data_IF_081749213820
#
_entry.id   IF_081749213820
#
_cell.length_a   1.000
_cell.length_b   1.000
_cell.length_c   1.000
_cell.angle_alpha   90.00
_cell.angle_beta   90.00
_cell.angle_gamma   90.00
#
_symmetry.space_group_name_H-M   'P 1'
#
loop_
_entity.id
_entity.type
_entity.pdbx_description
1 polymer ?
#
# COMPACT_ATOMS: atom_id res chain seq x y z
N UNK A 1 31.43 15.53 -12.45
CA UNK A 1 30.62 14.47 -12.99
C UNK A 1 28.59 14.58 -12.64
N UNK A 2 28.16 14.37 -13.69
CA UNK A 2 26.75 14.83 -13.43
C UNK A 2 26.36 14.12 -12.78
N UNK A 3 26.21 12.84 -12.36
CA UNK A 3 25.57 12.07 -11.54
C UNK A 3 25.97 12.51 -9.57
N UNK A 4 27.07 12.86 -9.18
CA UNK A 4 27.07 13.44 -8.55
C UNK A 4 26.25 14.86 -8.12
N UNK A 5 26.26 15.27 -8.83
CA UNK A 5 25.23 16.70 -8.70
C UNK A 5 24.04 16.44 -8.26
N UNK A 6 23.62 15.92 -9.11
CA UNK A 6 21.85 15.13 -9.19
C UNK A 6 21.71 14.67 -7.91
N UNK A 7 22.63 13.72 -7.50
CA UNK A 7 22.65 13.18 -6.04
C UNK A 7 22.92 13.92 -4.69
N UNK A 8 23.70 15.32 -4.77
CA UNK A 8 24.22 16.30 -4.04
C UNK A 8 22.59 17.07 -4.04
N UNK A 9 21.83 17.61 -4.92
CA UNK A 9 20.62 18.59 -5.27
C UNK A 9 19.53 17.33 -4.31
N UNK A 10 19.35 16.43 -4.06
CA UNK A 10 18.78 15.19 -3.63
C UNK A 10 19.20 14.87 -2.31
N UNK A 11 20.20 15.10 -2.19
CA UNK A 11 20.97 15.67 -0.59
C UNK A 11 20.39 16.78 0.48
N UNK A 12 20.89 17.55 -0.26
CA UNK A 12 20.58 18.62 -0.10
C UNK A 12 18.60 19.54 0.47
N UNK A 13 18.09 18.67 -0.05
CA UNK A 13 16.70 18.53 -0.04
C UNK A 13 16.25 17.52 1.17
N UNK A 14 16.95 17.00 1.70
CA UNK A 14 16.79 15.90 2.78
C UNK A 14 16.13 14.79 2.08
N UNK A 15 16.10 14.29 1.18
CA UNK A 15 15.56 12.83 0.25
C UNK A 15 16.76 12.33 -0.02
N UNK A 16 16.97 11.48 1.55
CA UNK A 16 17.90 11.11 1.04
C UNK A 16 17.52 9.10 0.89
N UNK A 17 16.22 8.60 1.54
CA UNK A 17 15.74 7.29 1.01
C UNK A 17 15.65 7.54 -0.75
N UNK A 18 15.06 8.47 -1.54
CA UNK A 18 14.72 8.81 -2.58
C UNK A 18 16.10 8.75 -3.56
N UNK A 19 17.24 9.89 -2.68
CA UNK A 19 18.41 9.40 -3.51
C UNK A 19 19.25 8.29 -3.70
N UNK A 20 19.28 7.37 -2.30
CA UNK A 20 19.72 5.61 -2.60
C UNK A 20 19.03 4.98 -3.34
N UNK A 21 17.91 5.47 -3.58
CA UNK A 21 16.70 4.60 -4.73
C UNK A 21 17.74 5.01 -6.38
N UNK A 22 17.66 6.03 -5.95
CA UNK A 22 18.18 6.65 -8.09
C UNK A 22 19.62 5.93 -8.13
N UNK A 23 20.57 6.26 -6.51
CA UNK A 23 21.45 5.87 -7.14
C UNK A 23 21.45 4.13 -7.45
N UNK A 24 20.91 3.84 -6.68
CA UNK A 24 20.85 2.01 -6.97
C UNK A 24 20.54 1.66 -8.32
N UNK A 25 19.07 2.30 -8.85
CA UNK A 25 18.86 2.23 -10.41
C UNK A 25 19.86 2.81 -11.30
N UNK A 26 20.32 3.89 -11.54
CA UNK A 26 21.62 4.24 -11.85
C UNK A 26 22.74 3.32 -12.06
N UNK A 27 23.01 2.43 -10.86
CA UNK A 27 24.38 1.18 -10.64
C UNK A 27 23.48 0.21 -12.02
N UNK A 28 22.25 0.17 -11.48
CA UNK A 28 22.16 -1.31 -12.44
C UNK A 28 21.92 -1.32 -13.65
N UNK A 29 21.74 0.39 -14.14
CA UNK A 29 21.76 0.61 -15.80
C UNK A 29 23.38 0.54 -16.23
N UNK A 30 24.49 1.33 -15.28
CA UNK A 30 25.81 1.02 -15.80
C UNK A 30 26.24 -0.39 -15.84
N UNK A 31 25.66 -1.43 -14.65
CA UNK A 31 26.23 -2.78 -14.73
C UNK A 31 25.54 -3.53 -16.02
N UNK A 32 24.64 -3.13 -16.67
CA UNK A 32 23.96 -3.50 -18.21
C UNK A 32 24.78 -2.57 -19.26
N UNK A 33 25.30 -1.80 -18.73
CA UNK A 33 26.34 -0.48 -19.63
C UNK A 33 27.74 -1.69 -20.00
N UNK A 34 27.92 -1.94 -19.09
CA UNK A 34 29.12 -2.41 -18.58
C UNK A 34 29.11 -4.55 -19.44
N UNK A 35 28.21 -5.22 -19.26
CA UNK A 35 28.10 -6.50 -19.68
C UNK A 35 27.62 -6.50 -20.96
N UNK A 36 26.70 -5.13 -21.37
CA UNK A 36 27.18 -5.02 -23.01
C UNK A 36 27.87 -4.38 -23.38
N UNK A 37 29.01 -3.84 -23.32
CA UNK A 37 30.74 -3.46 -23.69
C UNK A 37 30.47 -1.78 -24.13
N UNK A 38 29.67 -1.31 -23.42
CA UNK A 38 29.09 0.04 -23.93
C UNK A 38 30.17 0.77 -22.80
N UNK A 39 30.30 0.78 -21.76
CA UNK A 39 31.01 1.14 -20.65
C UNK A 39 32.18 0.24 -20.32
N UNK A 40 33.23 0.52 -19.57
CA UNK A 40 34.03 -0.57 -18.59
C UNK A 40 33.94 -0.06 -17.12
N UNK A 41 33.40 0.99 -16.49
CA UNK A 41 33.20 1.22 -15.60
C UNK A 41 31.82 1.71 -14.94
N UNK A 42 31.58 1.57 -13.54
CA UNK A 42 30.48 2.13 -12.48
C UNK A 42 30.65 3.02 -11.57
N UNK A 43 30.61 4.39 -11.87
CA UNK A 43 30.80 5.04 -10.60
C UNK A 43 30.01 5.40 -9.33
N UNK A 44 28.80 4.38 -9.63
CA UNK A 44 27.95 4.23 -8.70
C UNK A 44 27.80 3.59 -7.38
N UNK A 45 29.26 2.63 -7.30
CA UNK A 45 29.22 2.59 -5.31
C UNK A 45 30.23 3.23 -5.01
N UNK A 46 30.86 3.89 -5.78
CA UNK A 46 32.13 5.03 -4.87
C UNK A 46 31.46 6.23 -4.51
N UNK A 47 30.29 6.52 -5.14
CA UNK A 47 29.36 7.30 -4.47
C UNK A 47 28.47 7.19 -3.33
N UNK A 48 28.26 5.74 -3.01
CA UNK A 48 28.12 5.55 -1.36
C UNK A 48 28.72 6.31 0.07
N UNK A 49 30.07 6.30 0.00
CA UNK A 49 30.23 7.42 1.19
C UNK A 49 30.39 8.53 0.98
N UNK A 50 30.19 9.13 -0.25
CA UNK A 50 29.72 10.99 -0.31
C UNK A 50 28.57 11.31 0.20
N UNK A 51 27.63 10.85 0.62
CA UNK A 51 26.49 10.64 1.35
C UNK A 51 25.99 10.04 2.42
N UNK A 52 25.56 10.82 3.54
CA UNK A 52 25.61 10.62 4.76
C UNK A 52 24.17 9.37 4.49
N UNK A 53 23.89 8.43 5.60
CA UNK A 53 22.81 7.10 5.36
C UNK A 53 21.72 7.63 5.61
N UNK A 54 20.74 7.41 5.10
CA UNK A 54 19.18 7.57 5.36
C UNK A 54 18.85 6.95 6.80
N UNK A 55 18.82 8.10 7.81
CA UNK A 55 17.70 7.78 9.10
C UNK A 55 16.44 7.64 9.13
N UNK A 56 16.67 6.17 9.20
CA UNK A 56 15.09 5.52 8.61
C UNK A 56 13.92 6.46 10.50
N UNK A 57 12.71 7.02 9.72
CA UNK A 57 11.76 7.28 10.24
C UNK A 57 10.99 6.55 10.00
N UNK A 58 10.74 5.86 11.58
CA UNK A 58 9.58 4.92 11.23
C UNK A 58 7.64 5.73 10.93
N UNK A 59 6.83 4.92 10.43
CA UNK A 59 5.43 5.56 10.69
C UNK A 59 4.66 5.60 12.17
N UNK A 60 4.21 6.19 12.28
CA UNK A 60 3.18 6.14 13.62
C UNK A 60 2.13 5.37 13.53
N UNK A 61 2.02 4.20 14.71
CA UNK A 61 1.44 3.29 14.29
C UNK A 61 0.44 3.15 15.69
N UNK A 62 -0.56 2.73 15.96
CA UNK A 62 -1.66 2.50 16.85
C UNK A 62 -0.88 0.97 18.02
N UNK A 63 -0.73 1.92 19.19
CA UNK A 63 -0.77 0.88 20.22
C UNK A 63 -1.89 0.22 20.56
N UNK A 64 -1.65 -0.83 21.40
CA UNK A 64 -2.67 -1.82 21.62
C UNK A 64 -4.04 -0.84 22.63
N UNK A 65 -3.21 -0.01 23.14
CA UNK A 65 -4.34 1.19 24.20
C UNK A 65 -5.00 2.27 23.51
N UNK A 66 -4.67 1.95 22.41
CA UNK A 66 -5.60 3.39 21.42
C UNK A 66 -6.20 2.93 20.57
N UNK A 67 -6.10 1.49 20.07
CA UNK A 67 -6.87 0.55 19.51
C UNK A 67 -8.46 0.97 19.93
N UNK A 68 -9.20 0.76 21.36
CA UNK A 68 -10.28 1.08 21.47
C UNK A 68 -10.85 2.51 21.11
N UNK A 69 -10.04 3.50 21.50
CA UNK A 69 -10.63 5.27 21.13
C UNK A 69 -10.17 5.21 19.83
N UNK A 70 -9.47 4.72 18.45
CA UNK A 70 -9.40 4.95 17.61
C UNK A 70 -10.76 4.35 16.84
N UNK A 71 -10.92 2.51 17.10
CA UNK A 71 -12.48 2.62 16.86
C UNK A 71 -13.41 2.74 17.22
N UNK A 72 -14.03 3.10 18.29
CA UNK A 72 -15.22 4.45 18.68
C UNK A 72 -14.75 5.98 17.57
N UNK A 73 -14.21 6.45 17.03
CA UNK A 73 -13.81 7.31 16.46
C UNK A 73 -14.64 6.87 15.53
N UNK A 74 -13.78 5.46 14.19
CA UNK A 74 -14.35 4.83 13.52
C UNK A 74 -15.27 4.86 13.23
N UNK A 75 -16.49 4.31 14.62
CA UNK A 75 -17.72 4.07 14.52
C UNK A 75 -18.80 5.27 15.04
N UNK A 76 -18.07 6.22 15.04
CA UNK A 76 -18.70 7.77 15.35
C UNK A 76 -18.18 8.47 13.71
N UNK A 77 -17.84 8.00 12.97
CA UNK A 77 -17.31 8.42 11.51
C UNK A 77 -18.44 8.57 10.71
N UNK A 78 -19.24 9.44 10.41
CA UNK A 78 -20.08 9.85 9.34
C UNK A 78 -20.36 9.97 8.11
N UNK A 79 -18.88 9.96 7.32
CA UNK A 79 -18.38 10.28 5.94
C UNK A 79 -19.03 8.66 5.17
N UNK A 80 -18.22 8.37 4.35
CA UNK A 80 -18.16 7.01 3.42
C UNK A 80 -18.30 5.98 4.39
N UNK A 81 -19.61 5.20 4.31
CA UNK A 81 -20.05 3.79 4.56
C UNK A 81 -18.86 2.71 4.22
N UNK A 82 -18.29 2.73 2.52
CA UNK A 82 -17.57 1.91 2.14
C UNK A 82 -16.59 2.09 2.77
N UNK A 83 -15.39 2.95 2.84
CA UNK A 83 -14.75 3.48 3.42
C UNK A 83 -14.27 2.90 4.94
N UNK A 84 -15.54 3.19 5.77
CA UNK A 84 -15.52 3.04 6.92
C UNK A 84 -15.04 1.33 7.65
N UNK A 85 -16.17 0.32 6.57
CA UNK A 85 -16.10 -0.61 6.61
C UNK A 85 -14.73 -1.43 6.09
N UNK A 86 -14.84 -0.72 5.07
CA UNK A 86 -13.20 -0.49 4.67
C UNK A 86 -11.77 -0.94 5.79
N UNK A 87 -11.76 0.14 6.35
CA UNK A 87 -10.98 0.28 7.39
C UNK A 87 -10.86 -0.77 8.49
N UNK A 88 -12.45 -1.29 8.38
CA UNK A 88 -12.80 -1.77 9.90
C UNK A 88 -12.18 -3.57 9.58
N UNK A 89 -12.43 -3.53 8.17
CA UNK A 89 -12.25 -5.00 7.59
C UNK A 89 -10.54 -4.94 7.40
N UNK A 90 -10.00 -4.19 6.98
CA UNK A 90 -8.50 -4.09 7.36
C UNK A 90 -7.72 -4.34 8.81
N UNK A 91 -8.59 -3.90 9.27
CA UNK A 91 -8.06 -4.16 11.06
C UNK A 91 -8.04 -5.13 11.25
N UNK A 92 -8.91 -6.10 11.19
CA UNK A 92 -9.60 -7.91 11.24
C UNK A 92 -8.70 -8.68 10.32
N UNK A 93 -8.44 -8.21 9.30
CA UNK A 93 -7.80 -9.41 8.34
C UNK A 93 -6.16 -8.66 8.17
N UNK A 94 -5.85 -7.51 8.43
CA UNK A 94 -4.57 -7.74 8.39
C UNK A 94 -3.95 -7.08 6.41
N UNK A 95 -5.19 -7.20 5.72
CA UNK A 95 -4.64 -7.24 3.77
C UNK A 95 -3.94 -5.53 3.69
N UNK A 96 -3.04 -5.70 2.76
CA UNK A 96 -2.44 -4.41 2.52
C UNK A 96 -3.63 -3.69 1.39
N UNK A 97 -3.61 -2.11 2.11
CA UNK A 97 -4.60 -2.09 1.29
C UNK A 97 -5.16 -1.67 -0.23
N UNK A 98 -3.59 -1.73 -0.72
CA UNK A 98 -4.01 -1.99 -2.35
C UNK A 98 -4.07 -3.60 -2.96
N UNK A 99 -4.21 -4.07 -2.31
CA UNK A 99 -4.97 -5.78 -2.04
C UNK A 99 -6.50 -5.41 -2.18
N UNK A 100 -6.47 -5.15 -0.44
CA UNK A 100 -8.23 -4.63 0.43
C UNK A 100 -9.35 -3.98 -0.60
N UNK A 101 -8.66 -2.84 -1.44
CA UNK A 101 -9.51 -1.95 -2.13
C UNK A 101 -9.66 -2.49 -3.49
N UNK A 102 -9.14 -3.63 -4.07
CA UNK A 102 -9.15 -4.08 -5.26
C UNK A 102 -10.14 -5.59 -4.90
N UNK A 103 -10.26 -5.72 -4.15
CA UNK A 103 -11.01 -6.93 -3.53
C UNK A 103 -12.72 -6.81 -4.36
N UNK A 104 -12.31 -8.63 -5.14
CA UNK A 104 -13.61 -8.53 -5.91
C UNK A 104 -14.76 -9.55 -5.23
N UNK A 105 -16.00 -9.36 -4.84
CA UNK A 105 -17.20 -10.15 -5.13
C UNK A 105 -17.19 -11.74 -5.41
N UNK A 106 -16.51 -11.58 -6.66
CA UNK A 106 -16.28 -12.62 -6.94
C UNK A 106 -15.05 -14.01 -6.22
N UNK A 107 -13.84 -12.82 -5.22
CA UNK A 107 -12.87 -13.59 -4.33
C UNK A 107 -13.44 -14.22 -3.26
N UNK A 108 -14.28 -13.99 -2.76
CA UNK A 108 -14.93 -14.49 -1.49
C UNK A 108 -15.72 -15.85 -2.00
N UNK A 109 -15.87 -16.24 -1.08
CA UNK A 109 -16.45 -17.67 -0.45
C UNK A 109 -17.04 -17.42 0.87
N UNK A 110 -18.58 -17.21 1.13
CA UNK A 110 -18.88 -16.72 2.32
C UNK A 110 -18.98 -18.44 2.85
N UNK A 111 -19.49 -19.29 2.37
CA UNK A 111 -19.38 -20.76 2.92
C UNK A 111 -17.96 -21.45 3.42
N UNK A 112 -17.04 -20.84 2.99
CA UNK A 112 -15.98 -21.13 3.27
C UNK A 112 -14.99 -20.36 4.37
N UNK A 113 -15.99 -19.01 4.35
CA UNK A 113 -15.40 -18.18 5.31
C UNK A 113 -13.92 -17.56 4.85
N UNK A 114 -13.63 -17.51 3.58
CA UNK A 114 -12.49 -17.24 2.66
C UNK A 114 -12.67 -16.10 1.30
N UNK A 115 -11.52 -14.98 1.80
CA UNK A 115 -11.29 -14.84 0.82
C UNK A 115 -9.78 -15.02 -0.27
N UNK A 116 -9.88 -15.14 -1.28
CA UNK A 116 -8.96 -16.04 -2.17
C UNK A 116 -8.54 -15.22 -3.32
N UNK A 117 -7.49 -14.20 -3.68
CA UNK A 117 -6.45 -13.42 -3.88
C UNK A 117 -6.12 -13.86 -5.33
N UNK A 118 -6.49 -13.80 -6.47
CA UNK A 118 -5.27 -14.99 -7.43
C UNK A 118 -4.28 -15.07 -8.03
N UNK A 119 -3.82 -15.57 -8.19
CA UNK A 119 -2.62 -15.14 -8.44
C UNK A 119 -1.52 -14.04 -9.40
N UNK A 120 -2.68 -13.64 -10.42
CA UNK A 120 -2.48 -12.60 -11.18
C UNK A 120 -2.59 -11.36 -11.02
N UNK A 121 -3.12 -11.40 -9.47
CA UNK A 121 -3.38 -10.11 -8.88
C UNK A 121 -1.80 -9.76 -8.14
N UNK A 122 -1.10 -11.31 -7.59
CA UNK A 122 -0.59 -11.04 -6.62
C UNK A 122 0.80 -11.18 -7.04
N UNK A 123 1.89 -10.31 -6.42
CA UNK A 123 3.18 -10.03 -6.90
C UNK A 123 4.07 -11.22 -7.44
N UNK A 124 3.71 -12.37 -6.23
CA UNK A 124 5.03 -13.27 -6.55
C UNK A 124 4.26 -14.55 -7.48
N UNK A 125 3.37 -14.04 -7.75
CA UNK A 125 2.05 -14.92 -8.55
C UNK A 125 1.68 -16.54 -8.07
N UNK A 126 1.20 -16.26 -7.05
CA UNK A 126 0.63 -17.17 -5.84
C UNK A 126 -0.57 -17.14 -5.78
N UNK A 127 -1.49 -17.93 -4.94
CA UNK A 127 -3.03 -16.73 -5.01
C UNK A 127 -2.71 -17.15 -3.44
N UNK A 128 -3.22 -16.22 -2.53
CA UNK A 128 -3.41 -15.54 -1.48
C UNK A 128 -4.75 -16.23 -0.64
N UNK A 129 -4.70 -16.83 0.16
CA UNK A 129 -6.20 -17.18 1.41
C UNK A 129 -6.43 -16.40 2.19
N UNK A 130 -6.84 -15.15 2.49
CA UNK A 130 -7.47 -14.84 3.88
C UNK A 130 -8.29 -15.35 4.34
N UNK A 131 -8.10 -15.57 5.46
CA UNK A 131 -9.35 -16.42 6.07
C UNK A 131 -10.38 -15.36 6.64
N UNK A 132 -11.33 -15.19 7.07
CA UNK A 132 -12.52 -14.60 6.74
C UNK A 132 -12.93 -14.98 8.77
N UNK A 133 -12.75 -13.93 9.91
CA UNK A 133 -14.01 -14.47 10.93
C UNK A 133 -15.13 -13.85 10.72
N UNK A 134 -16.02 -14.63 12.01
CA UNK A 134 -17.32 -14.24 11.86
C UNK A 134 -17.71 -12.34 11.68
N UNK A 135 -16.68 -11.76 12.56
CA UNK A 135 -16.74 -10.36 12.06
C UNK A 135 -16.21 -9.60 10.73
N UNK A 136 -15.88 -10.10 10.21
CA UNK A 136 -14.97 -9.92 8.89
C UNK A 136 -16.25 -10.20 8.12
N UNK A 137 -17.13 -11.64 7.99
CA UNK A 137 -18.15 -11.93 7.47
C UNK A 137 -19.39 -11.03 7.82
N UNK A 138 -19.72 -10.57 8.94
CA UNK A 138 -21.00 -9.42 9.17
C UNK A 138 -20.28 -7.98 8.55
N UNK A 139 -19.26 -7.74 8.35
CA UNK A 139 -18.76 -6.84 7.75
C UNK A 139 -19.26 -6.72 5.79
N UNK A 140 -18.60 -7.93 5.61
CA UNK A 140 -19.31 -8.26 4.07
C UNK A 140 -20.26 -8.50 3.59
N UNK A 141 -21.46 -9.15 4.89
CA UNK A 141 -22.46 -9.07 4.38
C UNK A 141 -23.22 -7.76 4.90
N UNK A 142 -23.03 -6.82 5.68
CA UNK A 142 -23.14 -5.39 5.42
C UNK A 142 -22.99 -4.17 3.88
N UNK A 143 -21.98 -4.64 3.77
CA UNK A 143 -21.73 -4.20 2.29
C UNK A 143 -22.39 -4.52 1.07
N UNK A 144 -22.90 -6.05 0.86
CA UNK A 144 -23.08 -7.05 0.10
C UNK A 144 -24.54 -6.23 -0.61
N UNK A 145 -25.55 -5.58 0.10
CA UNK A 145 -26.53 -5.16 -0.42
C UNK A 145 -26.47 -3.77 -1.22
N UNK A 146 -24.88 -2.84 -0.77
CA UNK A 146 -24.76 -1.33 -1.32
C UNK A 146 -23.92 -1.91 -2.59
N UNK A 147 -22.85 -2.76 -2.29
CA UNK A 147 -21.97 -2.98 -3.73
C UNK A 147 -22.09 -4.38 -4.31
N UNK A 148 -22.64 -5.10 -3.90
CA UNK A 148 -23.31 -6.68 -4.10
C UNK A 148 -23.34 -6.98 -5.61
N UNK A 149 -23.93 -6.16 -6.32
CA UNK A 149 -23.94 -5.80 -7.41
C UNK A 149 -23.03 -5.55 -8.64
N UNK A 150 -21.82 -5.20 -8.22
CA UNK A 150 -20.80 -4.32 -9.01
C UNK A 150 -19.64 -5.57 -8.55
N UNK A 151 -18.18 -4.76 -9.29
CA UNK A 151 -17.31 -5.99 -9.49
C UNK A 151 -16.42 -5.88 -8.04
N UNK A 152 -16.13 -4.99 -7.52
CA UNK A 152 -15.41 -4.00 -6.28
C UNK A 152 -16.19 -4.32 -5.24
N UNK A 153 -15.68 -5.12 -4.17
CA UNK A 153 -16.62 -5.08 -2.73
C UNK A 153 -16.24 -3.78 -2.30
N UNK A 154 -15.17 -3.09 -2.26
CA UNK A 154 -15.22 -1.18 -2.17
C UNK A 154 -15.10 -0.34 -3.70
N UNK A 155 -15.80 -0.38 -4.17
CA UNK A 155 -16.43 0.32 -5.11
C UNK A 155 -15.79 1.92 -5.56
N UNK A 156 -15.46 2.69 -5.91
CA UNK A 156 -15.52 4.16 -6.16
C UNK A 156 -16.22 4.61 -5.81
N UNK A 157 -16.26 6.25 -5.25
CA UNK A 157 -16.88 6.99 -5.31
C UNK A 157 -17.56 7.32 -6.20
N UNK A 158 -16.98 7.76 -7.41
CA UNK A 158 -17.22 8.24 -8.57
C UNK A 158 -17.89 7.37 -9.76
N UNK A 159 -17.03 5.91 -9.65
CA UNK A 159 -17.29 5.00 -10.59
C UNK A 159 -17.40 4.05 -9.86
N UNK A 160 -18.60 3.27 -10.19
CA UNK A 160 -18.42 1.67 -9.25
C UNK A 160 -17.65 0.96 -10.26
N UNK A 161 -17.27 0.52 -11.86
CA UNK A 161 -16.37 0.17 -12.05
C UNK A 161 -14.73 0.32 -12.17
N UNK A 162 -14.65 1.29 -10.84
CA UNK A 162 -13.19 1.27 -10.52
C UNK A 162 -13.49 0.96 -8.75
N UNK A 163 -12.03 0.47 -8.17
CA UNK A 163 -12.04 0.52 -6.99
C UNK A 163 -12.07 1.62 -6.27
N UNK A 164 -12.20 1.49 -5.04
CA UNK A 164 -12.28 2.82 -4.06
C UNK A 164 -10.64 3.15 -4.05
N UNK A 165 -10.45 4.41 -3.85
CA UNK A 165 -8.84 5.40 -4.14
C UNK A 165 -7.97 4.81 -3.25
N UNK A 166 -6.71 4.81 -3.70
CA UNK A 166 -5.60 4.64 -2.57
C UNK A 166 -5.66 5.49 -1.77
N UNK A 167 -5.69 6.70 -1.39
CA UNK A 167 -5.95 7.49 -0.27
C UNK A 167 -6.90 7.51 0.39
N UNK A 168 -8.16 6.62 0.54
CA UNK A 168 -9.48 6.59 0.97
C UNK A 168 -9.35 6.17 2.51
N UNK A 169 -8.37 5.08 2.48
CA UNK A 169 -7.96 4.50 4.58
C UNK A 169 -6.93 5.48 4.82
N UNK A 170 -5.88 5.34 3.83
CA UNK A 170 -5.22 6.53 4.27
C UNK A 170 -5.54 7.77 5.47
N UNK A 171 -7.13 8.40 4.66
CA UNK A 171 -7.36 10.08 4.93
C UNK A 171 -8.31 9.36 6.36
N UNK A 172 -8.57 8.16 6.95
CA UNK A 172 -9.00 8.05 7.91
C UNK A 172 -7.72 7.67 9.10
N UNK A 173 -6.87 7.80 8.84
CA UNK A 173 -5.51 7.82 9.55
C UNK A 173 -4.59 8.74 9.90
N UNK A 174 -4.49 9.84 8.84
CA UNK A 174 -3.72 10.76 8.66
C UNK A 174 -4.66 11.76 9.93
N UNK A 175 -3.93 12.17 10.83
CA UNK A 175 -4.16 13.18 11.55
C UNK A 175 -4.17 14.37 11.29
N UNK A 176 -3.59 14.75 9.84
CA UNK A 176 -3.90 15.95 9.20
C UNK A 176 -5.10 15.91 8.45
N UNK A 177 -6.01 15.01 7.83
CA UNK A 177 -7.22 15.07 7.21
C UNK A 177 -8.43 15.25 7.37
N UNK A 178 -8.40 16.63 8.55
CA UNK A 178 -10.16 17.05 8.67
C UNK A 178 -9.51 18.42 9.18
#
# INVERSE_FOLDING_TARGET
MELMAILSRMNDRGATEKLRKVRQRCGEVWRYAIVTGRTEYNPTPDLVSAFAAHKKEHYSFLTVDEIPEFYKSLNAYTGSFIVKMGMRLQMIIGARPGELRKAEWSEVDFNKAQWEIPAAKMKMRRPHIVPLSNQAIDILEQLQPITGQGKYVFQGRNDANKPMSEMALNLLINPNSV
#
